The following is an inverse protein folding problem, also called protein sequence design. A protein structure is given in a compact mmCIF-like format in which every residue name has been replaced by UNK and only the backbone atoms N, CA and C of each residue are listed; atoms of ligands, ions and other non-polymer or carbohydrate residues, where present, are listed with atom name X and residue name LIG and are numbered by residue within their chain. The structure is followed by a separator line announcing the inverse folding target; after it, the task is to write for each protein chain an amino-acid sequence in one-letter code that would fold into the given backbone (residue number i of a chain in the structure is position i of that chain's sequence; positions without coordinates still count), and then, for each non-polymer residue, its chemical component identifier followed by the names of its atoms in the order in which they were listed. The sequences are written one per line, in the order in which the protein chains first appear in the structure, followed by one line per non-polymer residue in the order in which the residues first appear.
data_IF_553777442889
#
_entry.id   IF_553777442889
#
_cell.length_a   1.000
_cell.length_b   1.000
_cell.length_c   1.000
_cell.angle_alpha   90.00
_cell.angle_beta   90.00
_cell.angle_gamma   90.00
#
_symmetry.space_group_name_H-M   'P 1'
#
loop_
_entity.id
_entity.type
_entity.pdbx_description
1 polymer ?
#
# COMPACT_ATOMS: atom_id res chain seq x y z
N UNK A 1 -41.09 24.89 11.86
CA UNK A 1 -41.13 24.18 10.94
C UNK A 1 -39.87 24.35 9.93
N UNK A 2 -39.01 23.33 10.73
CA UNK A 2 -37.34 23.47 9.91
C UNK A 2 -36.90 23.34 8.93
N UNK A 3 -36.35 23.92 7.84
CA UNK A 3 -35.97 23.37 6.29
C UNK A 3 -35.29 21.99 6.56
N UNK A 4 -35.42 21.47 5.25
CA UNK A 4 -34.82 20.06 4.87
C UNK A 4 -33.45 20.72 4.40
N UNK A 5 -32.42 20.18 5.23
CA UNK A 5 -30.81 19.93 4.93
C UNK A 5 -30.60 19.01 3.59
N UNK A 6 -30.30 19.79 2.63
CA UNK A 6 -29.88 19.08 1.27
C UNK A 6 -28.72 18.52 1.46
N UNK A 7 -28.69 16.92 1.55
CA UNK A 7 -27.26 16.13 1.99
C UNK A 7 -26.96 15.93 -0.07
N UNK A 8 -25.60 16.63 -0.37
CA UNK A 8 -25.43 16.26 -1.37
C UNK A 8 -24.45 15.40 -1.29
N UNK A 9 -24.98 14.18 -2.07
CA UNK A 9 -24.41 13.21 -2.87
C UNK A 9 -22.84 13.52 -2.79
N UNK A 10 -21.91 12.88 -2.67
CA UNK A 10 -20.32 13.19 -3.39
C UNK A 10 -20.71 12.53 -4.64
N UNK A 11 -20.00 13.20 -5.50
CA UNK A 11 -20.00 13.06 -7.14
C UNK A 11 -19.01 11.78 -7.14
N UNK A 12 -19.36 10.52 -7.62
CA UNK A 12 -18.18 9.38 -8.18
C UNK A 12 -16.83 10.18 -8.63
N UNK A 13 -15.77 10.44 -8.30
CA UNK A 13 -14.37 10.73 -9.10
C UNK A 13 -13.99 9.40 -10.33
N UNK A 14 -14.24 9.45 -11.74
CA UNK A 14 -13.76 8.90 -12.60
C UNK A 14 -12.72 8.09 -12.22
N UNK A 15 -12.76 6.78 -12.23
CA UNK A 15 -11.45 6.12 -11.71
C UNK A 15 -10.54 6.67 -13.24
N UNK A 16 -9.25 6.74 -12.94
CA UNK A 16 -8.17 7.22 -14.56
C UNK A 16 -8.28 6.03 -15.24
N UNK A 17 -8.63 5.94 -16.38
CA UNK A 17 -8.73 4.54 -17.52
C UNK A 17 -7.54 4.82 -17.71
N UNK A 18 -6.17 4.27 -17.74
CA UNK A 18 -5.05 4.12 -17.96
C UNK A 18 -5.06 2.93 -18.66
N UNK A 19 -5.25 3.52 -19.97
CA UNK A 19 -4.88 2.44 -21.55
C UNK A 19 -3.27 1.40 -20.52
N UNK A 20 -3.34 -0.10 -20.88
CA UNK A 20 -2.29 0.05 -20.50
C UNK A 20 -1.17 0.30 -21.82
N UNK A 21 -0.07 0.75 -21.09
CA UNK A 21 1.56 1.15 -21.71
C UNK A 21 1.77 -0.52 -22.02
N UNK A 22 1.55 -0.64 -23.47
CA UNK A 22 2.37 -2.01 -23.57
C UNK A 22 3.60 -2.71 -22.28
N UNK A 23 3.18 -3.65 -21.90
CA UNK A 23 4.43 -3.99 -20.80
C UNK A 23 5.45 -3.83 -21.41
N UNK A 24 6.64 -2.40 -20.93
CA UNK A 24 7.87 -2.25 -20.85
C UNK A 24 8.18 -3.28 -19.70
N UNK A 25 9.08 -4.00 -20.20
CA UNK A 25 9.33 -5.26 -19.55
C UNK A 25 10.09 -5.38 -18.01
N UNK A 26 8.83 -5.85 -17.20
CA UNK A 26 8.87 -4.81 -15.87
C UNK A 26 10.36 -5.38 -15.47
N UNK A 27 11.59 -4.63 -14.82
CA UNK A 27 12.86 -5.08 -14.96
C UNK A 27 12.83 -4.61 -13.37
N UNK A 28 13.41 -5.56 -12.53
CA UNK A 28 13.54 -7.30 -12.70
C UNK A 28 12.43 -7.72 -12.62
N UNK A 29 12.17 -9.12 -13.50
CA UNK A 29 11.07 -9.77 -14.01
C UNK A 29 10.67 -10.62 -12.02
N UNK A 30 11.58 -10.91 -11.52
CA UNK A 30 11.43 -11.22 -10.15
C UNK A 30 12.23 -10.55 -9.12
N UNK A 31 11.73 -9.94 -8.05
CA UNK A 31 12.71 -10.04 -7.20
C UNK A 31 12.40 -11.03 -6.00
N UNK A 32 13.62 -11.48 -5.35
CA UNK A 32 13.66 -13.02 -4.68
C UNK A 32 13.74 -12.67 -3.18
N UNK A 33 12.90 -13.22 -2.23
CA UNK A 33 12.96 -12.99 -1.00
C UNK A 33 14.44 -12.69 -0.58
N UNK A 34 14.03 -11.54 0.45
CA UNK A 34 15.26 -10.83 1.11
C UNK A 34 16.13 -9.28 0.08
N UNK A 35 14.94 -9.78 -0.98
CA UNK A 35 15.99 -8.33 -1.80
C UNK A 35 14.79 -7.44 -2.02
N UNK A 36 15.45 -6.36 -2.14
CA UNK A 36 14.81 -4.70 -1.92
C UNK A 36 14.83 -4.43 -3.67
N UNK A 37 14.18 -3.55 -4.02
CA UNK A 37 14.74 -2.58 -5.02
C UNK A 37 13.78 -0.91 -5.12
N UNK A 38 14.20 0.05 -5.09
CA UNK A 38 13.82 1.39 -5.00
C UNK A 38 13.50 1.62 -6.42
N UNK A 39 12.63 2.81 -6.57
CA UNK A 39 12.24 3.61 -7.93
C UNK A 39 13.40 4.30 -8.86
N UNK A 40 14.47 4.07 -7.75
CA UNK A 40 15.56 4.76 -8.97
C UNK A 40 16.68 3.26 -9.34
N UNK A 41 16.19 2.15 -9.28
CA UNK A 41 16.82 1.11 -9.31
C UNK A 41 17.96 0.28 -8.48
N UNK A 42 17.47 0.97 -7.53
CA UNK A 42 19.22 0.45 -6.90
C UNK A 42 18.63 -0.77 -5.79
N UNK A 43 19.15 -2.19 -5.52
CA UNK A 43 18.83 -2.90 -5.15
C UNK A 43 19.57 -2.73 -3.24
N UNK A 44 19.77 -1.69 -2.55
CA UNK A 44 20.78 -1.33 -1.49
C UNK A 44 20.15 0.02 -1.04
N UNK A 45 19.23 0.62 -1.70
CA UNK A 45 18.44 1.79 -1.41
C UNK A 45 17.11 1.07 0.17
N UNK A 46 17.56 2.47 1.26
CA UNK A 46 16.69 1.73 2.04
C UNK A 46 15.58 2.53 2.40
N UNK A 47 14.63 2.10 2.53
CA UNK A 47 13.00 2.59 2.17
C UNK A 47 12.97 3.82 2.74
N UNK A 48 13.62 4.34 4.04
CA UNK A 48 14.08 5.75 4.06
C UNK A 48 14.53 6.84 3.13
N UNK A 49 15.35 6.25 2.31
CA UNK A 49 16.06 6.97 1.21
C UNK A 49 15.20 7.13 0.74
N UNK A 50 14.96 5.93 -0.10
CA UNK A 50 13.64 5.89 -1.59
C UNK A 50 12.32 6.63 -1.01
N UNK A 51 11.52 6.08 0.02
CA UNK A 51 10.20 6.70 0.56
C UNK A 51 10.13 7.76 1.27
N UNK A 52 11.52 7.91 1.65
CA UNK A 52 11.40 9.15 2.99
C UNK A 52 10.86 8.65 4.51
N UNK A 53 11.75 9.67 5.09
CA UNK A 53 11.17 9.09 6.82
C UNK A 53 9.62 9.01 7.01
N UNK A 54 9.32 8.38 8.13
CA UNK A 54 8.52 8.60 8.65
C UNK A 54 8.21 9.87 9.39
N UNK A 55 7.23 11.28 9.48
CA UNK A 55 7.30 12.32 9.92
C UNK A 55 6.37 11.85 11.09
N UNK A 56 5.31 11.59 11.92
CA UNK A 56 4.66 11.00 12.49
C UNK A 56 4.07 10.29 12.81
N UNK A 57 3.52 9.42 13.54
CA UNK A 57 2.43 8.32 13.77
C UNK A 57 0.87 8.92 13.69
N UNK A 58 0.38 8.56 12.88
CA UNK A 58 -1.09 8.73 12.86
C UNK A 58 -1.87 8.09 13.43
N UNK A 59 -2.77 8.64 14.36
CA UNK A 59 -3.64 8.27 15.78
C UNK A 59 -4.82 7.95 14.94
N UNK A 60 -6.02 7.13 15.93
CA UNK A 60 -7.39 7.13 15.35
C UNK A 60 -8.25 8.71 15.80
N UNK A 61 -8.60 9.48 15.15
CA UNK A 61 -9.42 10.52 15.15
C UNK A 61 -8.26 11.71 15.23
N UNK A 62 -7.27 11.26 14.79
CA UNK A 62 -6.33 12.61 14.32
C UNK A 62 -6.96 13.40 13.04
N UNK A 63 -6.47 14.56 12.85
CA UNK A 63 -6.90 15.39 11.45
C UNK A 63 -6.04 14.80 10.26
N UNK A 64 -5.30 13.99 10.71
CA UNK A 64 -4.53 13.24 9.39
C UNK A 64 -5.12 11.96 9.15
N UNK A 65 -5.71 11.60 10.23
CA UNK A 65 -6.28 10.55 10.12
C UNK A 65 -8.14 10.31 9.21
N UNK A 66 -8.07 11.35 9.38
CA UNK A 66 -9.55 11.55 8.04
C UNK A 66 -9.00 12.08 6.84
N UNK A 67 -8.10 12.01 6.49
CA UNK A 67 -6.98 12.58 5.61
C UNK A 67 -6.85 10.55 4.38
N UNK A 68 -6.58 9.97 5.37
CA UNK A 68 -6.73 8.73 4.59
C UNK A 68 -7.56 7.79 3.85
N UNK A 69 -7.29 7.72 2.88
CA UNK A 69 -8.30 7.09 2.10
C UNK A 69 -8.65 5.54 1.84
N UNK A 70 -9.67 5.05 1.27
CA UNK A 70 -10.09 3.39 1.18
C UNK A 70 -10.88 2.71 0.34
N UNK A 71 -11.12 3.70 -0.55
CA UNK A 71 -12.23 3.30 -1.92
C UNK A 71 -11.34 3.06 -3.17
N UNK A 72 -11.08 1.56 -3.10
CA UNK A 72 -9.89 0.32 -3.89
C UNK A 72 -11.08 -0.29 -4.69
N UNK A 73 -10.38 -1.35 -5.74
CA UNK A 73 -11.40 -1.48 -6.67
C UNK A 73 -11.77 -2.76 -5.73
N UNK A 74 -12.94 -2.89 -5.97
CA UNK A 74 -13.50 -4.52 -5.38
C UNK A 74 -12.99 -5.72 -6.17
N UNK A 75 -12.26 -5.97 -6.64
CA UNK A 75 -11.46 -7.04 -7.27
C UNK A 75 -9.89 -7.21 -6.34
N UNK A 76 -9.66 -5.94 -5.05
CA UNK A 76 -8.52 -6.01 -4.31
C UNK A 76 -9.29 -7.36 -3.28
N UNK A 77 -8.48 -8.27 -3.02
CA UNK A 77 -8.95 -8.89 -1.20
C UNK A 77 -8.27 -8.09 -0.21
N UNK A 78 -9.14 -8.44 1.01
CA UNK A 78 -8.48 -7.82 2.36
C UNK A 78 -8.39 -8.42 3.54
N UNK A 79 -8.12 -8.83 3.92
CA UNK A 79 -7.49 -9.84 5.12
C UNK A 79 -7.81 -9.37 6.44
N UNK A 80 -8.02 -8.03 7.20
CA UNK A 80 -9.25 -7.58 8.03
C UNK A 80 -8.77 -8.26 8.96
N UNK A 81 -7.95 -9.13 9.36
CA UNK A 81 -7.91 -9.42 10.74
C UNK A 81 -8.06 -9.17 12.33
N UNK A 82 -8.01 -7.75 11.82
CA UNK A 82 -7.73 -7.19 13.08
C UNK A 82 -9.40 -7.19 14.09
N UNK A 83 -9.34 -7.11 15.31
CA UNK A 83 -10.40 -7.31 15.72
C UNK A 83 -10.86 -5.83 15.75
N UNK A 84 -12.58 -5.53 16.13
CA UNK A 84 -12.61 -4.40 15.74
C UNK A 84 -12.62 -3.25 17.02
N UNK A 85 -12.54 -2.40 16.63
CA UNK A 85 -12.69 -1.47 15.98
C UNK A 85 -11.60 -1.14 14.94
N UNK A 86 -10.79 -2.22 14.60
CA UNK A 86 -9.47 -2.07 13.91
C UNK A 86 -9.91 -2.82 12.58
N UNK A 87 -10.82 -3.29 12.04
CA UNK A 87 -11.09 -4.75 11.19
C UNK A 87 -11.21 -3.75 9.73
N UNK A 88 -10.76 -2.23 9.93
CA UNK A 88 -10.71 -1.89 8.24
C UNK A 88 -9.81 -0.92 8.23
N UNK A 89 -8.50 -1.13 9.35
CA UNK A 89 -7.22 -0.58 8.83
C UNK A 89 -6.28 -1.18 7.60
N UNK A 90 -6.74 -2.25 7.20
CA UNK A 90 -5.95 -2.44 5.64
C UNK A 90 -6.29 -1.66 4.63
N UNK A 91 -8.00 -1.23 4.79
CA UNK A 91 -8.55 -0.60 3.66
C UNK A 91 -7.77 1.02 3.91
N UNK A 92 -6.65 1.14 4.66
CA UNK A 92 -7.20 3.04 4.69
C UNK A 92 -5.15 3.16 4.91
N UNK A 93 -5.07 4.13 3.82
CA UNK A 93 -4.05 4.27 2.71
C UNK A 93 -3.84 5.83 2.73
N UNK A 94 -2.86 6.10 2.76
CA UNK A 94 -2.36 7.47 2.06
C UNK A 94 -2.80 7.47 0.72
N UNK A 95 -3.62 8.88 0.41
CA UNK A 95 -3.82 9.50 -0.74
C UNK A 95 -2.38 9.03 -2.37
N UNK A 96 -1.36 8.96 -2.12
CA UNK A 96 -0.72 8.45 -2.76
C UNK A 96 -0.30 6.73 -3.33
N UNK A 97 -0.98 6.10 -2.16
CA UNK A 97 -0.95 5.02 -2.93
C UNK A 97 -1.72 4.22 -3.84
N UNK A 98 -2.89 5.08 -4.09
CA UNK A 98 -4.02 4.87 -4.73
C UNK A 98 -4.06 4.27 -6.10
N UNK A 99 -2.53 5.71 -6.63
CA UNK A 99 -2.16 4.98 -8.02
C UNK A 99 -1.45 3.63 -8.03
N UNK A 100 -0.11 3.50 -7.44
CA UNK A 100 0.72 2.04 -8.01
C UNK A 100 -0.44 0.96 -7.14
N UNK A 101 -1.53 1.05 -6.08
CA UNK A 101 -2.00 0.11 -5.69
C UNK A 101 -2.96 -0.71 -6.70
N UNK A 102 -3.70 0.74 -7.44
CA UNK A 102 -4.72 -0.09 -8.76
C UNK A 102 -3.98 -0.34 -10.09
N UNK A 103 -2.63 0.00 -10.44
CA UNK A 103 -1.94 -0.14 -11.26
C UNK A 103 -1.24 -1.41 -11.10
N UNK A 104 -0.86 -1.90 -9.73
CA UNK A 104 -0.53 -3.36 -9.15
C UNK A 104 -1.82 -4.40 -9.22
N UNK A 105 -3.05 -4.20 -8.92
CA UNK A 105 -4.23 -4.74 -8.69
C UNK A 105 -4.91 -5.20 -10.50
N UNK A 106 -4.28 -3.94 -11.55
CA UNK A 106 -4.67 -4.61 -13.09
C UNK A 106 -2.98 -5.67 -13.70
N UNK A 107 -2.34 -5.25 -13.21
CA UNK A 107 -0.83 -6.22 -13.15
C UNK A 107 -1.28 -7.40 -12.97
N UNK A 108 -1.21 -7.81 -11.69
CA UNK A 108 -1.83 -8.73 -11.33
C UNK A 108 -2.98 -9.91 -12.07
N UNK A 109 -4.10 -9.29 -11.96
CA UNK A 109 -5.10 -9.88 -12.87
C UNK A 109 -4.57 -10.33 -14.06
N UNK A 110 -3.59 -9.23 -14.56
CA UNK A 110 -3.18 -9.83 -16.18
C UNK A 110 -2.22 -11.16 -16.17
N UNK A 111 -1.66 -10.80 -15.38
CA UNK A 111 0.10 -11.67 -15.18
C UNK A 111 -1.12 -13.14 -14.94
N UNK A 112 -1.78 -12.85 -14.59
CA UNK A 112 -2.18 -14.39 -13.84
C UNK A 112 -3.89 -14.86 -14.72
N UNK A 113 -4.29 -14.42 -15.72
CA UNK A 113 -5.63 -14.42 -16.13
C UNK A 113 -7.09 -13.72 -15.54
N UNK A 114 -6.71 -13.56 -14.92
CA UNK A 114 -7.76 -13.28 -13.90
C UNK A 114 -8.13 -14.31 -12.85
N UNK A 115 -7.61 -15.54 -12.38
CA UNK A 115 -7.51 -16.48 -11.60
C UNK A 115 -6.93 -15.68 -10.24
N UNK A 116 -6.26 -15.05 -10.35
CA UNK A 116 -4.83 -14.17 -8.89
C UNK A 116 -5.93 -13.23 -8.99
N UNK A 117 -6.08 -12.74 -7.20
CA UNK A 117 -6.12 -11.21 -7.37
C UNK A 117 -5.34 -10.35 -6.02
N UNK A 118 -4.93 -9.65 -6.06
CA UNK A 118 -4.39 -8.82 -5.21
C UNK A 118 -4.48 -8.89 -3.94
N UNK A 119 -4.07 -9.09 -2.73
CA UNK A 119 -4.60 -9.40 -1.08
C UNK A 119 -3.41 -8.31 -0.86
N UNK A 120 -4.16 -7.42 0.09
CA UNK A 120 -3.65 -6.80 1.25
C UNK A 120 -3.61 -7.28 2.02
N UNK A 121 -2.51 -7.68 2.72
CA UNK A 121 -2.47 -7.85 4.38
C UNK A 121 -2.67 -7.22 5.10
N UNK A 122 -1.46 -5.80 5.40
CA UNK A 122 -1.62 -4.54 6.12
C UNK A 122 -1.35 -3.23 5.22
N UNK A 123 -1.66 -2.47 6.08
CA UNK A 123 -1.75 -1.30 5.34
C UNK A 123 -1.61 0.06 6.64
N UNK A 124 -2.70 0.83 6.79
CA UNK A 124 -2.51 1.71 7.97
C UNK A 124 -2.62 0.35 9.00
N UNK A 125 -1.35 0.47 10.58
CA UNK A 125 -1.73 0.48 11.54
C UNK A 125 -0.95 1.40 12.71
N UNK A 126 -2.94 1.16 13.13
CA UNK A 126 -2.80 1.82 14.62
C UNK A 126 -2.22 1.13 15.73
N UNK A 127 -2.30 -0.37 15.60
CA UNK A 127 -1.91 -1.06 16.67
C UNK A 127 -0.33 -1.15 17.20
N UNK A 128 0.42 -0.81 16.41
CA UNK A 128 1.37 -0.86 16.55
C UNK A 128 1.88 -2.72 16.06
N UNK A 129 1.76 -3.29 15.58
CA UNK A 129 1.92 -4.07 14.92
C UNK A 129 3.41 -4.61 14.44
N UNK A 130 3.68 -3.21 13.45
CA UNK A 130 4.87 -2.95 12.89
C UNK A 130 6.02 -2.72 13.77
N UNK A 131 5.77 -2.17 15.09
CA UNK A 131 6.34 -1.67 16.36
C UNK A 131 7.14 -2.76 17.28
N UNK A 132 6.60 -3.76 17.31
CA UNK A 132 6.31 -4.57 18.54
C UNK A 132 7.16 -4.97 19.40
N UNK A 133 8.38 -4.73 18.78
CA UNK A 133 9.69 -5.55 19.42
C UNK A 133 11.18 -3.96 19.58
N UNK A 134 10.77 -3.29 18.73
CA UNK A 134 11.93 -2.22 18.92
C UNK A 134 12.53 -1.07 19.64
N UNK A 135 13.77 -1.85 20.10
CA UNK A 135 14.21 -0.52 21.14
C UNK A 135 14.98 0.33 20.88
N UNK A 136 15.12 0.57 19.56
CA UNK A 136 15.81 1.28 18.73
C UNK A 136 14.86 2.77 18.35
N UNK A 137 14.84 3.73 19.02
CA UNK A 137 14.31 4.64 18.36
C UNK A 137 14.01 5.17 16.95
N UNK A 138 14.90 4.71 16.12
CA UNK A 138 15.32 4.96 14.58
C UNK A 138 14.86 4.24 13.61
N UNK A 139 13.94 2.96 14.68
CA UNK A 139 12.82 2.22 13.69
C UNK A 139 11.61 1.66 14.14
N UNK A 140 11.32 2.98 15.00
CA UNK A 140 9.84 2.93 15.47
C UNK A 140 8.86 3.58 14.60
N UNK A 141 9.62 3.44 13.17
CA UNK A 141 9.12 4.79 12.35
C UNK A 141 8.48 3.75 10.88
N UNK A 142 7.84 2.61 11.07
CA UNK A 142 7.23 2.32 9.94
C UNK A 142 6.35 3.26 9.48
N UNK A 143 6.39 2.74 8.23
CA UNK A 143 5.89 4.01 7.11
C UNK A 143 3.85 3.47 7.49
N UNK A 144 4.11 2.11 7.88
CA UNK A 144 2.27 2.11 8.11
C UNK A 144 1.64 2.65 8.85
N UNK A 145 2.64 3.42 9.84
CA UNK A 145 1.94 4.08 10.72
C UNK A 145 1.23 5.27 10.18
N UNK A 146 1.48 6.19 9.02
CA UNK A 146 1.23 7.32 7.93
C UNK A 146 0.05 6.94 6.86
N UNK A 147 0.35 5.33 6.67
CA UNK A 147 -0.03 4.70 5.57
C UNK A 147 0.05 4.63 4.28
N UNK A 148 1.87 4.38 4.48
CA UNK A 148 2.74 4.98 3.39
C UNK A 148 3.38 3.55 3.04
N UNK A 149 3.21 2.45 3.86
CA UNK A 149 3.61 1.45 3.53
C UNK A 149 2.37 0.28 3.39
N UNK A 150 1.97 -0.91 2.52
CA UNK A 150 1.31 -1.88 2.52
C UNK A 150 2.56 -3.52 2.49
N UNK A 151 1.65 -4.35 2.93
CA UNK A 151 2.18 -5.46 2.97
C UNK A 151 1.24 -6.68 1.80
N UNK A 152 1.78 -7.07 0.66
CA UNK A 152 0.70 -8.19 -0.30
C UNK A 152 0.80 -9.47 -0.44
N UNK A 153 -0.29 -10.09 -0.60
CA UNK A 153 -0.06 -11.34 -0.94
C UNK A 153 -1.05 -11.85 -2.60
N UNK A 154 -1.02 -12.77 -3.02
CA UNK A 154 -1.73 -13.30 -3.91
C UNK A 154 -3.30 -13.57 -3.30
N UNK A 155 -4.48 -13.91 -3.75
CA UNK A 155 -5.14 -14.92 -3.54
C UNK A 155 -5.64 -15.64 -4.86
N UNK A 156 -5.81 -17.15 -4.69
CA UNK A 156 -5.24 -17.46 -3.19
C UNK A 156 -3.71 -17.37 -3.02
N UNK A 157 -3.60 -17.73 -1.47
CA UNK A 157 -2.18 -17.53 -1.35
C UNK A 157 -1.38 -18.68 -1.78
N UNK A 158 0.02 -18.19 -2.85
CA UNK A 158 1.00 -19.08 -2.90
C UNK A 158 2.61 -18.27 -2.90
N UNK A 159 3.12 -18.55 -2.15
CA UNK A 159 4.41 -17.84 -2.04
C UNK A 159 5.39 -18.08 -3.45
N UNK A 160 5.36 -18.92 -4.17
CA UNK A 160 5.78 -18.92 -5.65
C UNK A 160 5.57 -17.74 -6.13
N UNK A 161 4.44 -17.06 -5.85
CA UNK A 161 4.19 -16.33 -6.65
C UNK A 161 4.72 -15.12 -6.21
N UNK A 162 5.22 -14.46 -4.70
CA UNK A 162 5.66 -13.07 -4.37
C UNK A 162 6.97 -12.70 -5.39
N UNK A 163 7.52 -13.85 -5.50
CA UNK A 163 9.03 -13.08 -6.46
C UNK A 163 8.40 -12.35 -7.58
N UNK A 164 7.22 -12.74 -8.02
CA UNK A 164 6.73 -12.14 -9.53
C UNK A 164 6.10 -11.10 -8.88
N UNK A 165 4.87 -11.11 -7.46
CA UNK A 165 4.42 -10.05 -7.37
C UNK A 165 5.23 -8.54 -6.86
N UNK A 166 6.11 -9.06 -6.36
CA UNK A 166 7.06 -7.51 -5.66
C UNK A 166 7.42 -6.95 -7.04
N UNK A 167 8.07 -7.84 -8.30
CA UNK A 167 8.41 -7.14 -9.31
C UNK A 167 7.73 -6.01 -9.97
N UNK A 168 6.27 -7.15 -9.85
CA UNK A 168 4.98 -5.97 -10.42
C UNK A 168 4.78 -5.24 -9.59
N UNK A 169 4.81 -4.79 -8.08
CA UNK A 169 5.05 -3.97 -7.29
C UNK A 169 6.12 -2.61 -7.74
N UNK A 170 6.75 -3.03 -8.12
CA UNK A 170 8.04 -2.03 -8.38
C UNK A 170 7.66 -1.24 -9.96
N UNK A 171 7.09 -2.25 -10.60
CA UNK A 171 6.78 -1.95 -11.89
C UNK A 171 5.35 -1.11 -11.77
N UNK A 172 4.63 -0.78 -11.32
CA UNK A 172 3.31 -0.27 -10.88
C UNK A 172 3.14 0.96 -10.09
N UNK A 173 4.96 1.43 -9.79
CA UNK A 173 5.17 2.22 -9.09
C UNK A 173 5.81 2.70 -7.62
N UNK A 174 5.51 1.75 -6.82
CA UNK A 174 5.86 2.07 -5.53
C UNK A 174 7.29 2.24 -5.86
N UNK A 175 7.68 3.28 -4.81
CA UNK A 175 8.95 3.65 -4.22
C UNK A 175 9.93 2.74 -3.86
N UNK A 176 9.47 1.73 -3.00
CA UNK A 176 10.30 0.81 -2.39
C UNK A 176 9.73 -0.18 -2.51
N UNK A 177 10.15 -1.54 -2.58
CA UNK A 177 9.58 -2.83 -2.68
C UNK A 177 10.84 -3.75 -1.70
N UNK A 178 10.14 -4.68 -1.08
CA UNK A 178 11.16 -5.52 -0.23
C UNK A 178 10.21 -6.54 -0.13
N UNK A 179 10.75 -7.99 -0.97
CA UNK A 179 10.19 -9.10 -0.87
C UNK A 179 11.03 -9.97 0.87
N UNK A 180 10.34 -10.26 1.59
CA UNK A 180 10.17 -10.07 2.92
C UNK A 180 10.11 -11.83 3.13
N UNK A 181 9.79 -12.52 2.05
CA UNK A 181 9.41 -14.21 2.04
C UNK A 181 8.23 -14.52 2.36
N UNK A 182 7.11 -13.89 2.91
CA UNK A 182 6.09 -14.33 3.52
C UNK A 182 5.00 -13.52 2.92
N UNK A 183 4.70 -11.73 2.66
CA UNK A 183 5.02 -11.46 2.26
C UNK A 183 5.97 -10.52 1.31
N UNK A 184 4.99 -9.56 0.51
CA UNK A 184 5.79 -8.30 -0.51
C UNK A 184 4.90 -7.00 0.27
N UNK A 185 6.69 -6.58 0.99
CA UNK A 185 6.35 -4.85 1.74
C UNK A 185 6.61 -3.96 0.70
N UNK A 186 5.83 -3.32 0.36
CA UNK A 186 5.86 -2.24 -0.54
C UNK A 186 5.54 -0.65 0.11
N UNK A 187 6.38 0.96 -0.34
CA UNK A 187 6.08 1.95 0.73
C UNK A 187 5.85 2.58 -0.83
N UNK A 188 5.27 4.17 -0.44
CA UNK A 188 5.27 5.16 -1.36
C UNK A 188 6.05 7.02 -0.44
N UNK A 189 7.10 7.22 -1.73
CA UNK A 189 7.42 8.87 -1.53
C UNK A 189 6.03 9.70 -1.23
N UNK A 190 5.90 10.37 -0.30
CA UNK A 190 4.19 11.70 -0.21
C UNK A 190 5.19 12.39 0.72
N UNK A 191 4.73 13.68 0.41
CA UNK A 191 4.13 14.40 2.20
C UNK A 191 3.46 13.96 3.09
N UNK A 192 3.67 13.73 4.44
CA UNK A 192 3.23 13.23 5.23
C UNK A 192 2.30 14.48 5.66
N UNK A 193 0.55 13.40 5.80
CA UNK A 193 -0.43 13.96 6.13
C UNK A 193 -0.62 14.72 7.72
N UNK A 194 0.85 14.10 8.25
CA UNK A 194 0.86 15.10 9.75
C UNK A 194 0.98 16.28 9.66
N UNK A 195 1.80 16.63 8.66
CA UNK A 195 2.58 18.19 8.26
C UNK A 195 1.35 19.44 7.26
N UNK A 196 0.33 18.35 7.09
CA UNK A 196 -0.96 18.73 6.00
C UNK A 196 -2.19 19.07 7.47
N UNK A 197 -2.16 19.48 8.74
CA UNK A 197 -2.42 19.84 10.15
C UNK A 197 -1.54 20.81 10.73
#
# INVERSE_FOLDING_TARGET
MPAPTSTATPTPVPLPTSTPTPEALCDPAFLWAGQTISSSGSYTETETAAAGPMACRIERGDCAYHRLVGQLDPTIVFKREETPPFDGEDILMHPAMLYPLSRLNALVLNEWGGDVQLRVTDAYDSLLEHDLKQTNPARKYSLHFEGRSIDLTTWPIDLNRYPRLCALAHCAGFDWVQNEGDHCHASVKAESLCGQC
#
